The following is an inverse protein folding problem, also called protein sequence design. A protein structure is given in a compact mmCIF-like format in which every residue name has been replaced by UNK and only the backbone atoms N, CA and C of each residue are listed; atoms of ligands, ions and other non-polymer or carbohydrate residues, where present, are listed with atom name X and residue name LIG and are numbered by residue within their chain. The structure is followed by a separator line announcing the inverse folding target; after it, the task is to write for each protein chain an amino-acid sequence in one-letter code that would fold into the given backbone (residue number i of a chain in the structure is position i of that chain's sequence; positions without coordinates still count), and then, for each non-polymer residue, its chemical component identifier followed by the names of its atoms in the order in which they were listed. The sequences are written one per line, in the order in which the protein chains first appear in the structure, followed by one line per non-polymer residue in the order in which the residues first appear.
data_IF_741433228286
#
_entry.id   IF_741433228286
#
_cell.length_a   1.000
_cell.length_b   1.000
_cell.length_c   1.000
_cell.angle_alpha   90.00
_cell.angle_beta   90.00
_cell.angle_gamma   90.00
#
_symmetry.space_group_name_H-M   'P 1'
#
loop_
_entity.id
_entity.type
_entity.pdbx_description
1 polymer ?
#
# COMPACT_ATOMS: atom_id res chain seq x y z
N UNK A 1 16.72 -11.70 -29.22
CA UNK A 1 15.34 -11.88 -28.63
C UNK A 1 15.55 -11.60 -27.12
N UNK A 2 14.60 -10.73 -27.11
CA UNK A 2 14.24 -9.95 -25.24
C UNK A 2 13.72 -11.34 -24.73
N UNK A 3 14.32 -11.93 -23.37
CA UNK A 3 13.89 -12.83 -22.97
C UNK A 3 12.40 -12.41 -22.08
N UNK A 4 11.83 -13.15 -21.77
CA UNK A 4 10.83 -13.35 -20.50
C UNK A 4 10.54 -12.08 -19.39
N UNK A 5 12.33 -13.19 -19.26
CA UNK A 5 12.79 -11.68 -17.46
C UNK A 5 12.88 -10.37 -18.14
N UNK A 6 13.65 -9.99 -19.23
CA UNK A 6 13.83 -8.96 -19.93
C UNK A 6 12.55 -7.76 -19.56
N UNK A 7 11.69 -8.97 -20.04
CA UNK A 7 10.43 -7.68 -20.34
C UNK A 7 9.73 -7.46 -18.82
N UNK A 8 9.54 -8.36 -18.28
CA UNK A 8 9.40 -8.44 -17.08
C UNK A 8 10.17 -6.77 -16.14
N UNK A 9 11.53 -7.27 -16.04
CA UNK A 9 12.43 -6.22 -15.34
C UNK A 9 12.33 -4.78 -16.19
N UNK A 10 11.88 -4.42 -17.27
CA UNK A 10 11.65 -3.39 -18.25
C UNK A 10 10.34 -3.01 -18.45
N UNK A 11 8.91 -3.52 -17.62
CA UNK A 11 7.96 -3.15 -17.41
C UNK A 11 7.41 -2.13 -16.86
N UNK A 12 6.76 -1.23 -17.83
CA UNK A 12 6.67 0.41 -17.26
C UNK A 12 5.44 0.55 -16.76
N UNK A 13 4.54 -0.91 -17.26
CA UNK A 13 2.77 -1.07 -16.30
C UNK A 13 3.39 -1.61 -15.22
N UNK A 14 4.04 -2.34 -15.11
CA UNK A 14 4.36 -2.89 -13.37
C UNK A 14 4.81 -2.30 -12.74
N UNK A 15 5.56 -1.37 -12.27
CA UNK A 15 6.12 -0.29 -11.80
C UNK A 15 5.16 0.90 -11.76
N UNK A 16 4.59 1.47 -12.89
CA UNK A 16 3.31 2.40 -12.56
C UNK A 16 2.19 1.59 -11.92
N UNK A 17 2.11 0.28 -11.74
CA UNK A 17 1.14 -0.45 -10.63
C UNK A 17 1.29 -0.70 -9.53
N UNK A 18 2.45 -1.01 -9.62
CA UNK A 18 3.00 -1.12 -7.91
C UNK A 18 3.22 0.55 -7.37
N UNK A 19 4.09 1.60 -7.60
CA UNK A 19 4.24 2.93 -7.20
C UNK A 19 2.79 3.56 -6.99
N UNK A 20 1.81 3.24 -8.02
CA UNK A 20 0.41 3.46 -7.68
C UNK A 20 -0.53 3.24 -6.29
N UNK A 21 -0.19 1.89 -6.49
CA UNK A 21 -0.63 0.96 -5.46
C UNK A 21 -0.40 1.69 -4.20
N UNK A 22 1.08 1.43 -3.85
CA UNK A 22 2.10 2.42 -2.81
C UNK A 22 1.83 3.74 -2.34
N UNK A 23 1.55 4.37 -3.32
CA UNK A 23 1.01 5.81 -2.96
C UNK A 23 -0.04 6.03 -2.51
N UNK A 24 -1.43 5.18 -3.37
CA UNK A 24 -3.02 5.15 -2.54
C UNK A 24 -2.79 4.80 -1.09
N UNK A 25 -1.88 3.88 -1.18
CA UNK A 25 -1.73 3.01 0.52
C UNK A 25 -0.76 4.80 1.51
N UNK A 26 0.32 5.14 1.01
CA UNK A 26 0.34 5.98 1.80
C UNK A 26 -0.68 7.70 1.75
N UNK A 27 -1.15 7.45 1.26
CA UNK A 27 -2.33 9.03 0.83
C UNK A 27 -3.63 8.49 1.94
N UNK A 28 -3.60 6.64 1.75
CA UNK A 28 -4.81 6.34 2.91
C UNK A 28 -4.14 6.74 4.46
N UNK A 29 -2.51 6.13 4.38
CA UNK A 29 -2.19 6.48 5.88
C UNK A 29 -1.88 7.55 6.54
N UNK A 30 -1.67 8.60 5.65
CA UNK A 30 -1.71 10.02 6.01
C UNK A 30 -3.53 10.95 6.44
N UNK A 31 -4.29 10.37 5.92
CA UNK A 31 -5.46 11.12 5.79
C UNK A 31 -6.86 10.32 6.46
N UNK A 32 -6.35 8.83 6.16
CA UNK A 32 -7.25 7.90 6.47
C UNK A 32 -6.73 7.17 7.97
N UNK A 33 -6.06 7.38 7.95
CA UNK A 33 -5.98 6.90 9.70
C UNK A 33 -6.95 6.78 10.72
N UNK A 34 -7.97 7.73 10.98
CA UNK A 34 -8.78 7.00 11.89
C UNK A 34 -10.40 6.49 11.05
N UNK A 35 -9.85 5.88 9.68
CA UNK A 35 -11.23 4.77 9.45
C UNK A 35 -10.93 3.54 10.25
N UNK A 36 -9.86 3.35 11.06
CA UNK A 36 -10.13 2.10 11.62
C UNK A 36 -10.43 2.30 13.17
N UNK A 37 -11.32 1.89 13.75
CA UNK A 37 -11.57 2.33 15.41
C UNK A 37 -10.82 2.02 16.01
N UNK A 38 -10.36 2.96 16.34
CA UNK A 38 -8.93 3.03 18.16
C UNK A 38 -9.99 1.92 18.16
N UNK A 39 -8.85 0.92 19.21
CA UNK A 39 -9.45 -0.15 20.17
C UNK A 39 -9.77 0.90 21.40
N UNK A 40 -11.11 0.26 21.88
CA UNK A 40 -11.62 0.83 23.62
C UNK A 40 -10.26 0.97 24.16
N UNK A 41 -10.01 2.04 25.23
CA UNK A 41 -8.97 2.26 26.18
C UNK A 41 -9.54 1.02 27.27
N UNK A 42 -8.76 -0.29 27.37
CA UNK A 42 -9.14 -1.39 28.29
C UNK A 42 -9.29 -0.59 29.71
N UNK A 43 -10.93 -0.90 29.91
CA UNK A 43 -11.45 -0.69 30.92
C UNK A 43 -11.05 -1.37 31.96
N UNK A 44 -9.38 -1.05 32.57
CA UNK A 44 -8.94 -1.93 33.89
C UNK A 44 -10.15 -1.30 34.93
N UNK A 45 -11.14 -2.51 34.82
CA UNK A 45 -11.58 -3.00 36.48
C UNK A 45 -10.22 -3.22 37.11
N UNK A 46 -10.27 -2.82 38.89
CA UNK A 46 -9.89 -2.89 39.93
C UNK A 46 -9.29 -4.43 40.10
#
# INVERSE_FOLDING_TARGET
MPTPLDRALNSKNLFLGFAGMVTAVAAFSIWGSDVLPAQADPTGSM
#
